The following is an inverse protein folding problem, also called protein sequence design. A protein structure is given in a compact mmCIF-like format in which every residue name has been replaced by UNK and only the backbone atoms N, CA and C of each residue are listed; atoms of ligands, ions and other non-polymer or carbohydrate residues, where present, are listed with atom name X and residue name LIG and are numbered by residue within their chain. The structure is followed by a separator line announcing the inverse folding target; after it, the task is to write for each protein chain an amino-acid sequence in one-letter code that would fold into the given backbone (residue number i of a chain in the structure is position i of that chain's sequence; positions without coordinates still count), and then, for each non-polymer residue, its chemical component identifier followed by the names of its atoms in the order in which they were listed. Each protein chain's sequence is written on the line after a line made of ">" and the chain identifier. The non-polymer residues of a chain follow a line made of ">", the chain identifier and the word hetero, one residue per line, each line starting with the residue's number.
data_IF_525819105696
#
_entry.id   IF_525819105696
#
_cell.length_a   1.000
_cell.length_b   1.000
_cell.length_c   1.000
_cell.angle_alpha   90.00
_cell.angle_beta   90.00
_cell.angle_gamma   90.00
#
_symmetry.space_group_name_H-M   'P 1'
#
loop_
_entity.id
_entity.type
_entity.pdbx_description
1 polymer ?
#
# COMPACT_ATOMS: atom_id res chain seq x y z
N UNK A 1 -0.58 -51.24 19.69
CA UNK A 1 0.97 -50.14 19.55
C UNK A 1 -0.11 -49.10 18.55
N UNK A 2 -0.23 -47.87 19.85
CA UNK A 2 -0.93 -46.55 19.16
C UNK A 2 0.14 -45.63 19.21
N UNK A 3 0.33 -44.76 17.45
CA UNK A 3 1.73 -44.04 17.29
C UNK A 3 1.49 -42.74 18.16
N UNK A 4 2.61 -42.21 18.56
CA UNK A 4 2.68 -41.61 20.10
C UNK A 4 2.24 -39.57 19.10
N UNK A 5 2.12 -39.39 19.95
CA UNK A 5 1.21 -37.86 19.48
C UNK A 5 2.86 -36.99 19.61
N UNK A 6 2.99 -36.20 18.70
CA UNK A 6 4.30 -35.59 18.43
C UNK A 6 3.73 -34.11 18.78
N UNK A 7 4.11 -34.04 20.34
CA UNK A 7 4.47 -32.66 21.18
C UNK A 7 4.61 -31.26 19.88
N UNK A 8 3.26 -30.62 19.54
CA UNK A 8 3.05 -29.41 19.00
C UNK A 8 4.06 -28.57 19.52
N UNK A 9 5.40 -28.30 18.89
CA UNK A 9 5.97 -27.13 18.62
C UNK A 9 5.39 -25.81 19.55
N UNK A 10 5.08 -25.30 20.89
CA UNK A 10 5.00 -24.08 20.85
C UNK A 10 5.35 -23.07 20.25
N UNK A 11 5.32 -22.96 19.09
CA UNK A 11 6.56 -21.56 18.53
C UNK A 11 5.91 -20.46 19.23
N UNK A 12 6.80 -19.89 19.95
CA UNK A 12 6.24 -18.53 21.03
C UNK A 12 5.89 -17.52 19.60
N UNK A 13 5.50 -16.98 20.09
CA UNK A 13 4.15 -15.57 18.97
C UNK A 13 4.69 -14.87 19.22
N UNK A 14 6.16 -14.26 19.90
CA UNK A 14 6.88 -13.36 20.02
C UNK A 14 7.95 -13.28 18.70
N UNK A 15 7.42 -14.72 18.16
CA UNK A 15 8.72 -15.05 16.80
C UNK A 15 7.82 -14.40 15.22
N UNK A 16 6.74 -13.89 15.39
CA UNK A 16 5.93 -13.35 14.16
C UNK A 16 6.92 -12.09 13.99
N UNK A 17 7.53 -11.97 12.89
CA UNK A 17 8.29 -10.52 12.55
C UNK A 17 7.22 -9.47 12.17
N UNK A 18 7.14 -8.79 12.93
CA UNK A 18 6.50 -7.74 13.03
C UNK A 18 6.84 -7.18 11.62
N UNK A 19 6.41 -7.02 10.31
CA UNK A 19 6.80 -6.71 8.98
C UNK A 19 6.82 -4.97 9.62
N UNK A 20 8.17 -4.49 9.11
CA UNK A 20 8.25 -3.11 9.79
C UNK A 20 7.68 -2.45 8.88
N UNK A 21 6.45 -1.79 8.35
CA UNK A 21 5.89 -0.99 7.59
C UNK A 21 6.51 0.02 7.51
N UNK A 22 7.24 0.37 6.51
CA UNK A 22 7.58 1.53 6.72
C UNK A 22 6.42 2.66 6.46
N UNK A 23 5.70 3.77 6.86
CA UNK A 23 5.02 4.75 6.93
C UNK A 23 4.44 4.69 5.76
N UNK A 24 3.26 3.56 5.63
CA UNK A 24 2.42 3.41 3.91
C UNK A 24 1.43 3.83 4.54
N UNK A 25 0.56 4.55 3.79
CA UNK A 25 -0.60 4.79 3.80
C UNK A 25 -1.70 3.87 3.36
N UNK A 26 -2.45 3.84 4.51
CA UNK A 26 -3.53 2.29 4.20
C UNK A 26 -4.62 3.01 4.32
N UNK A 27 -5.28 2.91 3.27
CA UNK A 27 -6.97 3.13 3.78
C UNK A 27 -7.63 2.16 3.08
N UNK A 28 -8.53 1.32 4.20
CA UNK A 28 -9.31 0.54 4.07
C UNK A 28 -8.53 -0.98 4.00
N UNK A 29 -8.44 -1.88 2.82
CA UNK A 29 -8.14 -2.78 2.62
C UNK A 29 -6.62 -2.64 1.66
N UNK A 30 -6.35 -1.59 1.33
CA UNK A 30 -5.17 -1.06 0.42
C UNK A 30 -4.47 -0.50 1.45
N UNK A 31 -2.72 -0.38 1.04
CA UNK A 31 -2.28 0.26 1.49
C UNK A 31 -1.01 0.47 0.25
N UNK A 32 -0.51 2.49 0.42
CA UNK A 32 0.47 2.74 -0.16
C UNK A 32 1.97 2.78 0.40
N UNK A 33 2.75 2.83 -0.08
CA UNK A 33 4.42 2.52 0.41
C UNK A 33 4.97 3.32 -0.72
N UNK A 34 6.36 3.42 -0.60
CA UNK A 34 7.56 3.98 -1.62
C UNK A 34 6.98 5.10 -2.10
N UNK A 35 6.08 6.48 -1.32
CA UNK A 35 5.44 7.35 -2.14
C UNK A 35 6.64 8.46 -2.22
N UNK A 36 7.15 8.67 -3.40
CA UNK A 36 8.23 9.98 -3.82
C UNK A 36 7.52 10.90 -4.85
N UNK A 37 8.44 11.66 -4.18
CA UNK A 37 7.56 13.12 -5.08
C UNK A 37 8.53 13.01 -6.80
N UNK A 38 8.08 13.40 -8.06
CA UNK A 38 8.79 13.65 -8.91
C UNK A 38 9.45 14.46 -9.19
N UNK A 39 11.00 14.59 -9.07
CA UNK A 39 11.66 15.73 -9.32
C UNK A 39 11.28 16.43 -10.62
N UNK A 40 10.97 15.89 -11.73
CA UNK A 40 10.46 16.49 -13.03
C UNK A 40 9.71 17.43 -12.96
N UNK A 41 8.32 17.16 -11.96
CA UNK A 41 6.78 17.27 -11.53
C UNK A 41 6.47 16.96 -10.55
N UNK A 42 7.01 18.16 -9.82
CA UNK A 42 6.02 18.86 -8.40
C UNK A 42 4.53 18.18 -7.75
N UNK A 43 3.83 17.88 -8.84
CA UNK A 43 2.36 17.70 -8.46
C UNK A 43 2.25 16.34 -8.93
N UNK A 44 3.58 15.68 -9.50
CA UNK A 44 3.66 14.17 -9.33
C UNK A 44 3.76 13.30 -8.35
N UNK A 45 3.02 12.22 -8.22
CA UNK A 45 3.79 11.44 -6.97
C UNK A 45 3.75 10.22 -8.05
N UNK A 46 4.96 9.23 -6.92
CA UNK A 46 5.01 7.88 -7.35
C UNK A 46 4.46 6.89 -6.33
N UNK A 47 3.67 6.15 -6.26
CA UNK A 47 3.74 5.15 -5.08
C UNK A 47 3.68 3.83 -5.56
N UNK A 48 3.89 2.78 -4.43
CA UNK A 48 3.36 1.09 -4.62
C UNK A 48 2.14 1.22 -3.69
N UNK A 49 1.05 0.59 -4.05
CA UNK A 49 -0.31 0.05 -3.36
C UNK A 49 0.24 -1.54 -3.28
N UNK A 50 -0.60 -1.66 -2.65
CA UNK A 50 -0.92 -3.10 -2.05
C UNK A 50 -2.03 -3.52 -1.23
N UNK A 51 -2.70 -4.50 -1.88
CA UNK A 51 -3.66 -5.13 -1.27
C UNK A 51 -3.66 -6.15 -0.42
N UNK A 52 -4.99 -6.58 0.49
CA UNK A 52 -5.02 -7.78 1.54
C UNK A 52 -4.58 -9.14 0.81
N UNK A 53 -5.05 -9.13 -0.80
CA UNK A 53 -5.14 -10.05 -1.80
C UNK A 53 -4.13 -10.67 -2.13
N UNK A 54 -2.70 -9.72 -1.80
CA UNK A 54 -1.22 -9.78 -2.04
C UNK A 54 -1.16 -9.10 -3.50
N UNK A 55 -2.10 -8.68 -3.98
CA UNK A 55 -2.04 -7.62 -5.32
C UNK A 55 -0.86 -6.50 -4.97
N UNK A 56 0.15 -5.63 -5.76
CA UNK A 56 0.70 -5.22 -5.89
C UNK A 56 1.19 -4.57 -6.71
N UNK A 57 1.24 -2.89 -6.83
CA UNK A 57 0.86 -2.31 -7.88
C UNK A 57 1.80 -0.92 -7.87
N UNK A 58 2.61 -0.46 -9.28
CA UNK A 58 2.98 1.06 -8.79
C UNK A 58 2.31 2.22 -9.82
N UNK A 59 2.02 2.87 -9.27
CA UNK A 59 1.29 4.25 -9.75
C UNK A 59 1.99 5.02 -9.86
N UNK A 60 1.85 6.35 -11.06
CA UNK A 60 2.00 7.55 -10.97
C UNK A 60 0.71 8.38 -10.96
N UNK A 61 0.69 9.11 -10.04
CA UNK A 61 -0.59 10.29 -9.79
C UNK A 61 -0.23 11.45 -9.87
N UNK A 62 -1.17 12.30 -11.18
CA UNK A 62 -1.38 13.41 -11.03
C UNK A 62 -2.14 14.42 -9.99
N UNK A 63 -1.50 14.74 -8.91
CA UNK A 63 -2.34 15.47 -8.07
C UNK A 63 -2.88 16.57 -7.93
N UNK A 64 -2.86 16.97 -9.43
CA UNK A 64 -3.36 18.09 -9.90
C UNK A 64 -5.26 18.11 -10.19
N UNK A 65 -5.47 16.85 -10.90
CA UNK A 65 -6.71 16.29 -11.21
C UNK A 65 -6.77 14.80 -10.72
N UNK A 66 -6.15 14.37 -9.58
CA UNK A 66 -6.83 13.10 -9.27
C UNK A 66 -6.12 12.21 -10.41
N UNK A 67 -5.20 12.10 -11.65
CA UNK A 67 -5.79 10.81 -12.41
C UNK A 67 -4.39 10.24 -12.29
N UNK A 68 -4.49 8.80 -12.10
CA UNK A 68 -4.00 7.49 -11.93
C UNK A 68 -3.33 6.91 -13.57
N UNK A 69 -2.25 6.72 -12.89
CA UNK A 69 -1.78 5.91 -14.85
C UNK A 69 -0.41 4.42 -13.83
N UNK A 70 -0.78 3.55 -14.39
CA UNK A 70 -2.34 2.91 -15.01
C UNK A 70 -2.84 3.46 -14.94
N UNK A 71 -4.16 3.76 -15.03
CA UNK A 71 -5.59 3.78 -14.93
C UNK A 71 -6.61 2.50 -14.60
N UNK A 72 -5.98 1.17 -14.66
CA UNK A 72 -6.72 -0.02 -14.30
C UNK A 72 -5.43 -0.87 -14.09
N UNK A 73 -6.14 -1.87 -13.44
CA UNK A 73 -4.87 -2.54 -12.67
C UNK A 73 -5.71 -3.68 -11.51
N UNK A 74 -4.77 -4.64 -11.09
CA UNK A 74 -5.56 -5.61 -9.56
C UNK A 74 -6.12 -5.34 -8.54
N UNK A 75 -5.22 -3.71 -8.11
CA UNK A 75 -6.28 -3.35 -7.15
C UNK A 75 -7.14 -2.41 -7.63
N UNK A 76 -8.23 -2.61 -6.39
CA UNK A 76 -9.43 -1.94 -6.42
C UNK A 76 -9.49 -0.23 -6.90
N UNK A 77 -9.82 0.14 -7.20
CA UNK A 77 -9.67 1.53 -7.81
C UNK A 77 -10.19 2.62 -7.08
N UNK A 78 -11.54 2.57 -6.27
CA UNK A 78 -12.37 3.38 -5.47
C UNK A 78 -10.99 3.53 -4.35
N UNK A 79 -10.44 1.99 -3.46
CA UNK A 79 -9.55 2.30 -2.26
C UNK A 79 -7.91 3.11 -2.97
N UNK A 80 -7.99 2.45 -4.48
CA UNK A 80 -6.28 3.56 -4.41
C UNK A 80 -6.36 4.90 -4.90
N UNK A 81 -8.01 5.31 -5.41
CA UNK A 81 -8.45 6.74 -5.53
C UNK A 81 -8.46 7.60 -3.81
N UNK A 82 -9.20 6.66 -3.09
CA UNK A 82 -9.10 7.16 -1.96
C UNK A 82 -7.41 7.41 -1.35
N UNK A 83 -6.79 6.55 -1.21
CA UNK A 83 -5.25 6.41 -0.43
C UNK A 83 -4.44 7.73 -1.78
N UNK A 84 -4.62 7.32 -2.98
CA UNK A 84 -3.80 8.54 -3.27
C UNK A 84 -4.39 10.07 -3.26
N UNK A 85 -5.74 10.28 -3.05
CA UNK A 85 -6.49 11.39 -2.73
C UNK A 85 -5.91 12.03 -1.37
N UNK A 86 -5.54 11.04 -0.52
CA UNK A 86 -4.81 11.08 1.13
C UNK A 86 -2.96 11.51 1.17
N UNK A 87 -2.38 10.90 -0.20
CA UNK A 87 -0.93 10.92 -0.54
C UNK A 87 -0.82 12.39 -1.03
N UNK A 88 -1.57 13.14 -1.57
CA UNK A 88 -1.21 14.53 -2.45
C UNK A 88 -1.90 15.27 -1.01
N UNK A 89 -2.40 14.64 -0.50
CA UNK A 89 -3.13 16.22 0.65
C UNK A 89 -1.73 16.06 1.11
N UNK A 90 -1.19 14.83 2.44
CA UNK A 90 -0.13 15.25 2.62
C UNK A 90 1.45 15.52 2.00
N UNK A 91 1.65 15.52 0.67
CA UNK A 91 2.31 16.63 -0.09
C UNK A 91 1.81 17.47 0.12
N UNK A 92 0.94 18.39 0.37
CA UNK A 92 1.05 19.38 0.47
C UNK A 92 -0.28 20.11 -1.29
N UNK A 93 -0.26 19.01 -1.99
CA UNK A 93 -1.16 19.55 -3.07
C UNK A 93 -2.44 19.49 -2.50
N UNK A 94 -3.47 20.67 -2.73
CA UNK A 94 -4.73 20.22 -2.67
C UNK A 94 -5.08 20.13 -4.29
N UNK A 95 -5.69 19.00 -3.84
CA UNK A 95 -6.48 17.93 -5.15
C UNK A 95 -8.05 19.20 -5.49
N UNK A 96 -7.86 20.15 -6.62
CA UNK A 96 -9.18 20.53 -7.07
C UNK A 96 -9.74 20.00 -8.46
#
# INVERSE_FOLDING_TARGET
>A
MPLDFAPQALIPQSWIPQALAEPGLCIGPVCADQITRSAKHHFQLRLRVSDQQGHHERLVVDCRDGRLSPATGPVERGYVAAVTRRACRLSGEPIG
#
